data_IF_119942310765
#
_entry.id   IF_119942310765
#
_cell.length_a   1.000
_cell.length_b   1.000
_cell.length_c   1.000
_cell.angle_alpha   90.00
_cell.angle_beta   90.00
_cell.angle_gamma   90.00
#
_symmetry.space_group_name_H-M   'P 1'
#
loop_
_entity.id
_entity.type
_entity.pdbx_description
1 polymer ?
#
# COMPACT_ATOMS: atom_id res chain seq x y z
N UNK A 1 -13.76 12.77 -15.77
CA UNK A 1 -13.38 13.55 -16.19
C UNK A 1 -11.95 13.67 -17.01
N UNK A 2 -11.15 13.91 -17.69
CA UNK A 2 -10.07 14.12 -18.46
C UNK A 2 -8.74 13.42 -17.50
N UNK A 3 -8.93 13.63 -16.21
CA UNK A 3 -7.90 12.95 -15.13
C UNK A 3 -7.53 11.49 -15.14
N UNK A 4 -6.20 10.97 -15.01
CA UNK A 4 -5.98 9.65 -15.09
C UNK A 4 -4.85 9.72 -14.48
N UNK A 5 -5.00 8.11 -13.75
CA UNK A 5 -3.64 7.50 -13.13
C UNK A 5 -2.05 7.62 -13.65
N UNK A 6 -2.49 7.39 -14.98
CA UNK A 6 -1.02 7.75 -15.78
C UNK A 6 -0.43 8.66 -16.38
N UNK A 7 -0.81 9.86 -15.33
CA UNK A 7 -0.02 11.02 -15.44
C UNK A 7 0.66 11.39 -14.23
N UNK A 8 1.15 12.12 -14.52
CA UNK A 8 2.48 12.75 -13.28
C UNK A 8 1.92 14.00 -12.84
N UNK A 9 1.70 13.72 -11.42
CA UNK A 9 0.85 15.65 -11.10
C UNK A 9 1.64 16.00 -9.73
N UNK A 10 1.82 17.50 -9.55
CA UNK A 10 2.13 17.88 -8.52
C UNK A 10 0.80 17.70 -6.95
N UNK A 11 1.46 18.08 -5.80
CA UNK A 11 0.49 17.89 -4.52
C UNK A 11 0.17 19.31 -4.41
N UNK A 12 -1.09 19.70 -4.20
CA UNK A 12 -1.56 21.36 -4.34
C UNK A 12 -0.53 22.11 -3.19
N UNK A 13 -0.43 23.17 -3.25
CA UNK A 13 0.53 24.05 -2.61
C UNK A 13 1.91 23.49 -2.33
N UNK A 14 2.61 23.03 -3.07
CA UNK A 14 3.29 22.09 -2.71
C UNK A 14 4.67 21.87 -4.22
N UNK A 15 5.79 21.45 -4.54
CA UNK A 15 6.76 21.12 -5.17
C UNK A 15 6.94 19.63 -5.34
N UNK A 16 6.53 18.98 -4.58
CA UNK A 16 6.29 17.90 -4.60
C UNK A 16 5.58 16.86 -6.30
N UNK A 17 6.40 16.40 -6.79
CA UNK A 17 5.68 15.56 -7.47
C UNK A 17 5.19 14.34 -7.25
N UNK A 18 3.80 14.22 -7.55
CA UNK A 18 3.07 12.55 -7.32
C UNK A 18 2.72 11.84 -8.35
N UNK A 19 2.76 10.85 -8.47
CA UNK A 19 2.71 9.29 -9.33
C UNK A 19 1.34 8.76 -8.42
N UNK A 20 0.19 8.40 -9.61
CA UNK A 20 -0.93 7.78 -9.07
C UNK A 20 -0.70 6.54 -9.62
N UNK A 21 -0.92 5.74 -8.29
CA UNK A 21 -1.37 4.29 -8.45
C UNK A 21 -2.62 3.73 -9.83
N UNK A 22 -2.41 2.40 -10.69
CA UNK A 22 -3.38 2.57 -11.68
C UNK A 22 -3.61 1.29 -10.84
N UNK A 23 -4.74 1.42 -10.24
CA UNK A 23 -5.82 0.42 -9.17
C UNK A 23 -5.60 -0.66 -9.77
N UNK A 24 -6.58 -1.03 -11.12
CA UNK A 24 -7.21 -1.89 -11.98
C UNK A 24 -6.40 -2.76 -12.34
N UNK A 25 -5.02 -2.08 -13.27
CA UNK A 25 -4.04 -2.81 -13.73
C UNK A 25 -3.41 -3.58 -12.62
N UNK A 26 -3.28 -2.52 -11.48
CA UNK A 26 -2.39 -3.39 -10.37
C UNK A 26 -3.16 -4.60 -9.54
N UNK A 27 -4.82 -4.41 -9.13
CA UNK A 27 -5.27 -5.57 -8.70
C UNK A 27 -5.60 -6.79 -10.05
N UNK A 28 -5.29 -6.56 -11.12
CA UNK A 28 -5.35 -7.73 -11.65
C UNK A 28 -4.43 -8.72 -11.84
N UNK A 29 -3.13 -8.04 -11.63
CA UNK A 29 -2.29 -9.21 -10.74
C UNK A 29 -2.18 -9.24 -9.53
N UNK A 30 -2.62 -8.77 -8.59
CA UNK A 30 -2.33 -8.99 -7.16
C UNK A 30 -3.69 -9.68 -6.72
N UNK A 31 -5.05 -9.12 -7.12
CA UNK A 31 -5.86 -9.98 -6.58
C UNK A 31 -6.87 -10.62 -7.97
N UNK A 32 -7.11 -10.71 -9.22
CA UNK A 32 -7.65 -11.52 -10.18
C UNK A 32 -6.97 -12.10 -10.72
N UNK A 33 -5.70 -12.24 -10.62
CA UNK A 33 -4.86 -13.24 -11.47
C UNK A 33 -5.29 -14.49 -11.79
N UNK A 34 -5.21 -15.50 -10.37
CA UNK A 34 -5.98 -16.41 -10.46
C UNK A 34 -7.72 -16.63 -10.41
N UNK A 35 -7.95 -15.86 -10.15
CA UNK A 35 -9.94 -15.76 -10.24
C UNK A 35 -10.42 -16.13 -11.93
N UNK A 36 -10.43 -17.40 -12.13
CA UNK A 36 -11.12 -17.97 -12.92
C UNK A 36 -12.50 -17.54 -13.44
N UNK A 37 -13.70 -16.94 -12.55
CA UNK A 37 -14.61 -15.99 -13.03
C UNK A 37 -14.90 -14.50 -13.38
N UNK A 38 -13.39 -14.20 -13.28
CA UNK A 38 -12.82 -12.85 -13.51
C UNK A 38 -13.22 -12.87 -15.38
N UNK A 39 -14.08 -11.19 -15.71
CA UNK A 39 -13.49 -11.54 -17.46
C UNK A 39 -12.60 -11.69 -18.19
N UNK A 40 -11.21 -11.20 -17.20
CA UNK A 40 -10.12 -10.99 -17.90
C UNK A 40 -9.47 -11.80 -18.16
N UNK A 41 -9.40 -13.48 -17.29
CA UNK A 41 -9.08 -14.52 -17.29
C UNK A 41 -8.89 -15.38 -18.17
N UNK A 42 -7.80 -16.06 -18.74
CA UNK A 42 -6.80 -15.89 -17.91
C UNK A 42 -6.01 -14.64 -18.76
N UNK A 43 -5.05 -14.02 -17.20
CA UNK A 43 -4.00 -12.98 -17.31
C UNK A 43 -2.76 -13.18 -18.07
N UNK A 44 -2.39 -13.29 -19.49
CA UNK A 44 -1.35 -13.52 -20.03
C UNK A 44 -0.23 -12.54 -20.42
N UNK A 45 0.52 -12.52 -20.50
CA UNK A 45 1.60 -11.72 -20.73
C UNK A 45 1.41 -10.30 -21.59
N UNK A 46 1.37 -11.00 -22.55
CA UNK A 46 0.89 -10.63 -23.63
C UNK A 46 -0.25 -9.64 -24.03
N UNK A 47 -1.66 -10.04 -23.04
CA UNK A 47 -2.68 -9.54 -23.06
C UNK A 47 -2.59 -8.50 -21.92
N UNK A 48 -1.92 -8.17 -21.04
CA UNK A 48 -1.51 -7.43 -20.09
C UNK A 48 -0.58 -6.56 -20.84
N UNK A 49 -0.05 -6.82 -21.42
CA UNK A 49 0.85 -5.82 -21.98
C UNK A 49 0.48 -4.99 -23.25
N UNK A 50 -0.91 -5.33 -24.38
CA UNK A 50 -1.96 -5.38 -24.80
C UNK A 50 -2.34 -3.73 -24.15
N UNK A 51 -3.18 -4.37 -22.59
CA UNK A 51 -3.94 -2.87 -22.16
C UNK A 51 -3.01 -2.11 -21.74
N UNK A 52 -1.70 -2.20 -21.48
CA UNK A 52 -0.50 -0.70 -20.75
C UNK A 52 -0.49 -0.39 -22.32
N UNK A 53 -0.36 -1.21 -23.43
CA UNK A 53 -0.03 -0.35 -24.99
C UNK A 53 -1.18 0.54 -25.28
N UNK A 54 -2.59 0.17 -24.48
CA UNK A 54 -3.73 1.19 -24.76
C UNK A 54 -4.05 2.08 -24.22
N UNK A 55 -3.31 2.28 -23.13
CA UNK A 55 -3.11 3.07 -21.79
C UNK A 55 -3.18 4.92 -22.32
N UNK A 56 -3.59 5.55 -21.97
CA UNK A 56 -3.34 6.92 -22.23
C UNK A 56 -2.83 7.44 -21.12
N UNK A 57 -1.46 8.60 -21.58
CA UNK A 57 -0.62 8.87 -20.54
C UNK A 57 0.87 9.05 -20.64
N UNK A 58 1.52 9.36 -19.57
CA UNK A 58 2.82 9.14 -20.04
C UNK A 58 4.02 8.33 -18.91
N UNK A 59 2.64 7.41 -17.77
CA UNK A 59 3.58 6.43 -17.46
C UNK A 59 2.27 5.52 -16.59
N UNK A 60 2.25 4.42 -16.72
CA UNK A 60 1.33 3.37 -16.18
C UNK A 60 2.26 3.04 -14.76
N UNK A 61 1.73 3.20 -13.23
CA UNK A 61 2.43 2.59 -11.95
C UNK A 61 1.42 1.72 -12.02
N UNK A 62 1.95 0.36 -11.82
CA UNK A 62 1.48 -0.88 -11.63
C UNK A 62 2.44 -0.91 -10.00
N UNK A 63 1.41 -0.97 -8.82
CA UNK A 63 1.99 -0.88 -7.25
C UNK A 63 0.96 -2.08 -6.52
N UNK A 64 1.98 -3.25 -6.21
CA UNK A 64 1.46 -4.49 -5.71
C UNK A 64 2.65 -4.74 -4.52
N UNK A 65 2.15 -5.51 -3.74
CA UNK A 65 3.14 -6.14 -2.63
C UNK A 65 3.97 -7.21 -3.22
N UNK A 66 5.94 -7.38 -2.95
CA UNK A 66 5.86 -8.49 -2.81
C UNK A 66 5.49 -10.06 -3.33
N UNK A 67 4.91 -9.96 -1.98
CA UNK A 67 4.41 -11.23 -1.38
C UNK A 67 2.96 -11.94 -2.70
N UNK A 68 2.49 -10.96 -3.47
CA UNK A 68 2.14 -11.21 -4.98
C UNK A 68 2.43 -12.43 -5.49
N UNK A 69 3.74 -12.13 -5.49
CA UNK A 69 4.55 -13.37 -6.62
C UNK A 69 4.82 -14.36 -5.61
N UNK A 70 4.72 -15.68 -5.31
CA UNK A 70 4.45 -16.84 -4.78
C UNK A 70 3.64 -17.13 -3.22
N UNK A 71 3.09 -15.72 -2.76
CA UNK A 71 2.34 -16.03 -1.36
C UNK A 71 0.50 -15.60 -1.38
N UNK A 72 0.49 -14.62 -2.24
CA UNK A 72 -0.54 -14.36 -2.83
C UNK A 72 -1.75 -14.83 -4.26
N UNK A 73 -0.52 -15.20 -5.19
CA UNK A 73 -0.55 -15.97 -6.20
C UNK A 73 0.36 -17.26 -6.09
N UNK A 74 -0.12 -18.15 -6.03
CA UNK A 74 0.47 -19.30 -6.09
C UNK A 74 1.54 -19.82 -7.29
N UNK A 75 2.71 -20.88 -6.93
CA UNK A 75 3.48 -20.71 -8.16
C UNK A 75 2.66 -21.30 -9.29
N UNK A 76 1.59 -22.11 -8.90
CA UNK A 76 0.91 -23.07 -9.54
C UNK A 76 -0.25 -22.60 -10.29
N UNK A 77 -0.60 -20.92 -10.54
CA UNK A 77 -1.38 -20.34 -10.62
C UNK A 77 -0.48 -19.40 -12.08
N UNK A 78 0.90 -19.72 -12.14
CA UNK A 78 1.66 -19.58 -13.22
C UNK A 78 1.67 -18.13 -13.14
N UNK A 79 1.72 -17.53 -12.32
CA UNK A 79 2.09 -16.37 -12.17
C UNK A 79 4.01 -15.41 -12.11
N UNK A 80 4.58 -17.00 -12.09
CA UNK A 80 5.94 -16.54 -11.88
C UNK A 80 6.40 -17.16 -13.68
N UNK A 81 6.02 -17.47 -14.51
CA UNK A 81 5.28 -17.67 -15.95
C UNK A 81 5.20 -16.67 -16.65
N UNK A 82 3.67 -15.99 -16.27
CA UNK A 82 3.84 -14.71 -16.79
C UNK A 82 4.61 -13.81 -16.23
N UNK A 83 5.10 -13.46 -15.29
CA UNK A 83 6.17 -12.07 -15.05
C UNK A 83 7.87 -12.82 -15.48
N UNK A 84 7.51 -13.51 -16.12
CA UNK A 84 9.52 -14.18 -17.24
C UNK A 84 9.15 -13.69 -18.36
N UNK A 85 7.64 -14.12 -18.58
CA UNK A 85 7.41 -13.13 -20.46
C UNK A 85 7.05 -11.59 -20.09
N UNK A 86 6.61 -11.28 -19.25
CA UNK A 86 5.60 -9.56 -19.27
C UNK A 86 6.81 -8.30 -19.42
N UNK A 87 8.17 -8.93 -19.47
CA UNK A 87 8.96 -7.47 -19.68
C UNK A 87 9.37 -7.76 -21.59
N UNK A 88 9.32 -9.08 -21.87
CA UNK A 88 9.48 -9.17 -23.36
C UNK A 88 7.90 -8.79 -24.05
N UNK A 89 7.08 -8.77 -23.75
CA UNK A 89 5.65 -8.93 -24.16
C UNK A 89 5.43 -7.31 -24.03
N UNK A 90 5.51 -6.36 -23.04
CA UNK A 90 5.67 -4.88 -22.89
C UNK A 90 6.25 -4.20 -23.63
N UNK A 91 7.65 -4.79 -24.31
CA UNK A 91 8.72 -4.01 -24.85
C UNK A 91 8.25 -4.44 -26.32
N UNK A 92 7.40 -5.37 -27.02
CA UNK A 92 7.23 -5.64 -28.08
C UNK A 92 6.48 -4.04 -28.55
N UNK A 93 5.75 -3.69 -27.78
CA UNK A 93 5.36 -2.02 -28.27
C UNK A 93 6.13 -1.26 -28.37
N UNK A 94 6.52 -0.38 -29.66
CA UNK A 94 7.28 0.47 -29.74
C UNK A 94 6.86 2.11 -28.34
N UNK A 95 6.12 2.14 -28.23
CA UNK A 95 5.69 3.14 -27.52
C UNK A 95 5.93 2.92 -25.62
N UNK A 96 6.12 1.80 -25.49
CA UNK A 96 6.44 1.23 -24.15
C UNK A 96 8.30 1.06 -24.06
N UNK A 97 8.32 1.24 -22.88
CA UNK A 97 9.60 1.16 -21.70
C UNK A 97 9.76 1.19 -20.32
N UNK A 98 10.49 0.99 -20.00
CA UNK A 98 10.82 0.57 -18.14
C UNK A 98 11.50 1.51 -17.86
N UNK A 99 10.96 2.20 -17.16
CA UNK A 99 12.02 3.53 -16.34
C UNK A 99 11.61 3.83 -15.09
N UNK A 100 12.44 4.40 -14.27
CA UNK A 100 12.46 3.67 -12.56
C UNK A 100 11.91 5.43 -13.06
N UNK A 101 11.39 5.67 -11.28
CA UNK A 101 10.60 6.92 -10.52
C UNK A 101 11.21 7.94 -11.08
N UNK A 102 12.62 8.56 -11.17
CA UNK A 102 13.69 9.29 -10.44
C UNK A 102 13.31 9.69 -12.34
N UNK A 103 13.57 8.80 -13.45
CA UNK A 103 13.55 8.87 -14.65
C UNK A 103 12.08 9.81 -15.19
N UNK A 104 11.47 8.96 -14.53
CA UNK A 104 9.52 9.70 -14.70
C UNK A 104 9.38 11.06 -13.95
N UNK A 105 9.94 11.37 -13.17
CA UNK A 105 10.13 12.90 -12.64
C UNK A 105 11.37 13.45 -13.45
N UNK A 106 11.87 13.28 -14.18
CA UNK A 106 12.98 14.34 -14.90
C UNK A 106 12.45 13.86 -16.21
N UNK A 107 12.00 13.20 -16.87
CA UNK A 107 10.90 13.54 -18.03
C UNK A 107 9.86 14.21 -18.39
N UNK A 108 8.91 14.39 -17.07
CA UNK A 108 7.80 14.87 -17.39
C UNK A 108 7.82 15.80 -16.41
N UNK A 109 6.62 16.95 -16.50
CA UNK A 109 6.33 18.10 -16.07
C UNK A 109 4.50 18.16 -15.77
N UNK A 110 4.19 18.25 -14.22
CA UNK A 110 2.83 17.66 -14.06
C UNK A 110 1.66 18.21 -14.82
N UNK A 111 0.91 17.59 -15.18
CA UNK A 111 -0.44 17.82 -16.05
C UNK A 111 -1.22 18.81 -15.10
N UNK A 112 -1.13 18.51 -13.57
CA UNK A 112 -2.26 19.42 -12.72
C UNK A 112 -1.63 18.95 -11.64
N UNK A 113 -3.07 19.64 -10.52
CA UNK A 113 -2.84 19.31 -9.12
C UNK A 113 -3.65 18.40 -8.48
N UNK A 114 -3.05 17.76 -7.66
CA UNK A 114 -3.96 17.07 -6.42
C UNK A 114 -3.85 17.32 -5.66
N UNK A 115 -5.44 17.01 -4.29
CA UNK A 115 -5.66 18.33 -3.17
C UNK A 115 -6.09 16.85 -3.01
N UNK A 116 -5.87 16.20 -1.27
CA UNK A 116 -6.18 15.19 -0.56
C UNK A 116 -6.23 16.30 1.08
N UNK A 117 -7.56 16.84 0.93
CA UNK A 117 -8.07 17.58 2.55
C UNK A 117 -7.74 16.47 3.76
N UNK A 118 -8.32 15.47 3.40
CA UNK A 118 -8.25 14.48 4.56
C UNK A 118 -7.43 13.26 4.46
N UNK A 119 -6.79 12.73 5.13
CA UNK A 119 -6.11 11.20 5.05
C UNK A 119 -6.50 10.17 4.64
N UNK A 120 -5.94 9.99 3.48
CA UNK A 120 -6.51 8.44 2.83
C UNK A 120 -5.85 7.54 2.12
N UNK A 121 -5.87 5.89 2.24
CA UNK A 121 -5.30 5.12 1.71
C UNK A 121 -5.39 4.44 0.43
N UNK A 122 -4.47 3.47 0.30
CA UNK A 122 -4.71 2.24 -0.61
C UNK A 122 -5.72 1.52 -0.15
N UNK A 123 -5.74 1.48 1.08
CA UNK A 123 -6.06 -0.11 1.81
C UNK A 123 -7.49 -0.24 1.71
N UNK A 124 -8.23 -1.61 1.52
CA UNK A 124 -9.52 -1.99 1.45
C UNK A 124 -10.00 -0.91 0.87
N UNK A 125 -11.72 -1.06 0.80
CA UNK A 125 -12.45 -0.54 -0.24
C UNK A 125 -12.83 1.05 0.05
N UNK A 126 -12.63 1.20 1.54
CA UNK A 126 -12.88 3.10 2.01
C UNK A 126 -11.96 3.36 1.51
N UNK A 127 -10.77 2.98 1.04
CA UNK A 127 -9.46 4.44 0.72
C UNK A 127 -9.25 4.95 1.78
N UNK A 128 -9.57 4.88 3.44
CA UNK A 128 -9.68 5.90 4.04
C UNK A 128 -8.39 5.41 5.26
N UNK A 129 -8.25 6.24 6.27
CA UNK A 129 -7.74 5.49 7.45
C UNK A 129 -8.13 4.46 8.75
N UNK A 130 -9.20 4.25 8.34
CA UNK A 130 -10.33 3.49 9.20
C UNK A 130 -9.35 2.30 9.08
N UNK A 131 -8.70 1.69 8.30
CA UNK A 131 -7.79 0.52 8.62
C UNK A 131 -6.81 0.21 9.92
N UNK A 132 -6.50 1.64 10.17
CA UNK A 132 -5.77 1.68 11.60
C UNK A 132 -6.35 2.32 12.21
N UNK A 133 -6.58 3.42 12.09
CA UNK A 133 -7.97 4.49 13.48
C UNK A 133 -9.33 4.16 12.98
N UNK A 134 -9.65 2.65 12.61
CA UNK A 134 -11.41 2.45 12.63
C UNK A 134 -12.00 2.28 14.23
N UNK A 135 -11.35 1.88 14.90
CA UNK A 135 -12.13 1.64 16.77
C UNK A 135 -11.44 2.08 17.88
N UNK A 136 -11.84 1.90 18.71
CA UNK A 136 -11.49 2.54 19.67
C UNK A 136 -10.22 2.15 20.35
N UNK A 137 -9.79 0.68 20.36
CA UNK A 137 -8.48 0.21 20.40
C UNK A 137 -7.34 0.93 20.00
N UNK A 138 -7.19 1.07 18.42
CA UNK A 138 -6.58 1.62 17.33
C UNK A 138 -6.41 2.56 17.94
N UNK A 139 -7.37 3.90 18.39
CA UNK A 139 -7.41 5.32 18.43
C UNK A 139 -6.98 5.00 19.73
N UNK A 140 -7.14 4.58 20.93
CA UNK A 140 -6.82 4.32 22.07
C UNK A 140 -4.70 4.44 21.93
N UNK A 141 -4.58 3.22 21.65
CA UNK A 141 -3.15 3.01 21.34
C UNK A 141 -2.20 4.09 20.22
N UNK A 142 -2.83 4.59 19.19
CA UNK A 142 -2.46 5.78 18.51
C UNK A 142 -2.01 7.12 19.33
N UNK A 143 -2.99 7.57 20.13
CA UNK A 143 -2.89 8.64 20.93
C UNK A 143 -1.92 7.92 22.01
N UNK A 144 -2.01 7.30 22.42
CA UNK A 144 -0.77 7.17 24.05
C UNK A 144 0.80 7.31 22.88
N UNK A 145 0.66 6.46 21.79
CA UNK A 145 2.03 6.56 21.36
C UNK A 145 2.34 7.88 20.81
N UNK A 146 1.37 8.84 20.40
CA UNK A 146 1.86 9.59 20.21
C UNK A 146 2.25 10.76 20.89
N UNK A 147 1.71 10.57 22.24
CA UNK A 147 1.63 11.11 23.54
C UNK A 147 3.45 10.83 24.12
N UNK A 148 3.36 9.20 23.88
CA UNK A 148 5.03 9.27 24.76
C UNK A 148 6.19 9.64 23.53
N UNK A 149 5.43 9.85 22.36
CA UNK A 149 6.54 10.74 21.32
C UNK A 149 6.92 11.86 21.87
N UNK A 150 6.27 12.95 22.16
CA UNK A 150 6.42 14.31 22.67
C UNK A 150 7.53 14.23 23.78
N UNK A 151 7.03 13.40 25.02
CA UNK A 151 7.75 13.33 26.51
C UNK A 151 9.63 12.58 26.00
N UNK A 152 9.62 11.62 25.16
CA UNK A 152 10.58 11.05 24.75
C UNK A 152 11.81 11.99 24.06
N UNK A 153 10.93 12.68 22.98
CA UNK A 153 11.92 13.73 22.12
C UNK A 153 12.29 14.55 23.36
N UNK A 154 11.45 15.65 24.26
CA UNK A 154 11.89 15.90 25.28
C UNK A 154 12.99 16.22 25.95
N UNK A 155 12.86 14.44 26.16
CA UNK A 155 14.02 13.83 27.58
C UNK A 155 15.50 13.76 26.65
N UNK A 156 15.36 13.33 25.09
CA UNK A 156 16.84 13.68 24.62
C UNK A 156 17.14 12.30 24.87
N UNK A 157 16.65 11.04 25.10
CA UNK A 157 17.14 9.67 24.91
C UNK A 157 17.08 8.77 23.90
N UNK A 158 17.78 8.73 23.05
CA UNK A 158 18.28 8.20 21.92
C UNK A 158 18.00 6.42 21.55
N UNK A 159 18.26 5.97 23.17
CA UNK A 159 17.54 4.27 23.10
C UNK A 159 16.11 4.91 23.26
N UNK A 160 15.40 5.49 23.79
CA UNK A 160 14.02 5.42 24.12
C UNK A 160 13.06 5.93 22.31
N UNK A 161 14.11 6.74 22.02
CA UNK A 161 13.70 6.92 20.63
C UNK A 161 13.59 5.84 20.01
N UNK A 162 14.52 5.47 19.83
CA UNK A 162 14.33 4.06 18.83
C UNK A 162 13.34 3.17 19.14
N UNK A 163 13.58 2.71 20.64
CA UNK A 163 12.32 2.22 20.91
C UNK A 163 11.20 2.28 20.28
N UNK A 164 10.20 4.17 20.80
CA UNK A 164 9.51 4.89 20.22
C UNK A 164 9.52 4.76 18.44
N UNK A 165 10.39 4.83 17.93
CA UNK A 165 10.35 4.71 16.38
C UNK A 165 10.10 3.33 15.98
N UNK A 166 10.13 2.28 16.15
CA UNK A 166 10.04 0.80 15.86
C UNK A 166 8.53 0.55 16.52
N UNK A 167 7.98 0.95 17.47
CA UNK A 167 6.59 1.28 17.87
C UNK A 167 5.54 1.68 17.04
N UNK A 168 6.03 2.41 16.53
CA UNK A 168 5.13 3.21 14.85
C UNK A 168 4.90 2.45 13.96
N UNK A 169 5.53 1.26 13.76
CA UNK A 169 5.48 0.08 12.39
C UNK A 169 3.96 0.48 12.84
N UNK A 170 2.81 0.09 11.51
CA UNK A 170 2.04 0.56 11.12
C UNK A 170 1.24 -0.66 11.52
N UNK A 171 1.36 -1.81 11.22
CA UNK A 171 1.25 -3.50 11.37
C UNK A 171 0.32 -3.35 12.97
N UNK A 172 1.08 -2.67 13.99
CA UNK A 172 0.73 -3.29 15.19
C UNK A 172 -0.86 -2.30 15.00
N UNK A 173 -1.14 -1.34 14.77
CA UNK A 173 -2.67 -0.60 14.63
C UNK A 173 -3.40 -1.27 13.28
N UNK A 174 -3.23 -1.54 12.46
CA UNK A 174 -3.27 -2.52 11.53
C UNK A 174 -4.01 -4.29 12.46
N UNK A 175 -3.04 -4.97 12.69
CA UNK A 175 -3.80 -6.05 13.84
C UNK A 175 -4.52 -5.65 14.74
N UNK A 176 -4.84 -4.35 15.10
CA UNK A 176 -6.07 -4.23 16.02
C UNK A 176 -7.11 -3.98 15.40
N UNK A 177 -7.50 -3.79 13.74
CA UNK A 177 -8.24 -3.54 13.40
C UNK A 177 -9.79 -4.76 13.52
N UNK A 178 -11.03 -4.52 13.60
CA UNK A 178 -12.02 -5.03 13.24
C UNK A 178 -12.60 -5.55 12.17
N UNK A 179 -12.11 -4.73 11.06
CA UNK A 179 -12.82 -4.73 10.09
C UNK A 179 -12.42 -6.15 9.52
N UNK A 180 -13.06 -6.61 8.64
CA UNK A 180 -13.20 -8.17 8.23
C UNK A 180 -13.12 -9.34 9.43
N UNK A 181 -13.85 -9.25 10.21
CA UNK A 181 -14.63 -9.83 11.19
C UNK A 181 -15.54 -11.05 10.48
N UNK A 182 -15.99 -10.22 9.74
CA UNK A 182 -17.28 -10.49 8.70
C UNK A 182 -16.89 -10.55 7.38
N UNK A 183 -15.74 -10.66 7.13
CA UNK A 183 -15.11 -10.61 5.54
C UNK A 183 -13.51 -10.86 5.31
N UNK A 184 -13.70 -12.32 5.91
CA UNK A 184 -11.98 -12.68 6.74
C UNK A 184 -11.13 -13.33 6.01
N UNK A 185 -10.42 -12.31 4.57
CA UNK A 185 -9.01 -12.66 3.71
C UNK A 185 -8.29 -12.20 3.80
N UNK A 186 -8.18 -10.85 4.41
CA UNK A 186 -7.36 -10.12 4.08
C UNK A 186 -6.09 -9.25 5.46
N UNK A 187 -6.92 -9.20 6.48
CA UNK A 187 -6.82 -8.99 8.35
C UNK A 187 -5.80 -10.18 8.95
N UNK A 188 -6.60 -11.57 8.22
CA UNK A 188 -5.53 -12.26 8.79
C UNK A 188 -4.55 -12.72 8.76
N UNK A 189 -4.21 -12.11 7.58
CA UNK A 189 -2.92 -12.64 6.70
C UNK A 189 -1.75 -11.84 7.31
N UNK A 190 -0.87 -12.42 7.94
CA UNK A 190 0.20 -12.22 8.79
C UNK A 190 -0.02 -11.55 10.45
N UNK A 191 -1.53 -11.67 10.84
CA UNK A 191 -1.43 -11.13 12.44
C UNK A 191 -0.71 -12.61 13.21
N UNK A 192 -0.05 -11.83 14.20
CA UNK A 192 0.13 -12.63 15.54
C UNK A 192 -0.66 -13.24 16.94
N UNK A 193 -1.40 -12.25 16.75
CA UNK A 193 -2.80 -12.54 17.28
C UNK A 193 -3.89 -13.46 16.95
N UNK A 194 -4.20 -13.95 17.87
CA UNK A 194 -5.68 -14.78 17.45
C UNK A 194 -6.65 -13.65 17.73
N UNK A 195 -6.61 -12.67 18.30
CA UNK A 195 -7.84 -11.59 18.06
C UNK A 195 -7.14 -10.20 18.34
N UNK A 196 -7.65 -9.46 17.61
CA UNK A 196 -7.34 -7.81 17.71
C UNK A 196 -7.45 -7.38 19.55
N UNK A 197 -8.17 -7.74 20.01
CA UNK A 197 -8.40 -7.79 21.50
C UNK A 197 -7.32 -8.10 22.39
N UNK A 198 -6.60 -9.28 21.81
CA UNK A 198 -5.27 -9.68 22.37
C UNK A 198 -4.36 -8.83 21.94
N UNK A 199 -3.86 -8.25 20.41
CA UNK A 199 -3.14 -7.66 20.06
C UNK A 199 -3.11 -6.34 20.70
N UNK A 200 -4.55 -5.57 21.16
CA UNK A 200 -4.88 -4.83 21.24
C UNK A 200 -3.73 -4.92 23.53
N UNK A 201 -4.18 -5.75 23.78
CA UNK A 201 -3.64 -5.88 25.35
C UNK A 201 -2.39 -5.67 25.14
N UNK A 202 -1.87 -6.88 24.53
CA UNK A 202 -0.31 -6.74 24.26
C UNK A 202 0.82 -5.37 24.29
N UNK A 203 -0.14 -4.51 22.81
CA UNK A 203 0.61 -3.39 22.40
C UNK A 203 0.89 -2.55 23.47
N UNK A 204 -0.52 -2.08 24.30
CA UNK A 204 -0.89 -1.37 24.70
C UNK A 204 -0.22 -1.83 26.23
N UNK A 205 -0.02 -2.75 26.69
CA UNK A 205 0.81 -3.48 27.61
C UNK A 205 2.67 -2.48 27.30
N UNK A 206 2.85 -2.84 26.12
CA UNK A 206 4.39 -2.37 25.69
C UNK A 206 4.33 -0.75 26.16
N UNK A 207 3.21 -0.03 25.41
CA UNK A 207 3.42 1.52 25.75
C UNK A 207 3.29 1.74 26.97
N UNK A 208 2.57 1.15 27.59
CA UNK A 208 2.85 1.43 29.24
C UNK A 208 4.00 1.33 29.91
N UNK A 209 4.75 0.45 29.66
CA UNK A 209 6.13 -0.10 29.97
C UNK A 209 7.16 0.64 29.57
N UNK A 210 6.98 1.03 28.23
CA UNK A 210 7.61 2.17 27.73
C UNK A 210 7.46 3.73 28.24
N UNK A 211 6.20 3.94 28.78
CA UNK A 211 5.78 5.03 29.65
C UNK A 211 6.60 5.12 31.03
N UNK A 212 6.93 3.97 31.88
CA UNK A 212 7.27 4.04 32.67
C UNK A 212 8.74 4.61 32.82
N UNK A 213 9.78 4.66 31.72
CA UNK A 213 10.88 4.47 31.70
C UNK A 213 10.86 5.95 30.81
N UNK A 214 10.24 7.05 30.63
CA UNK A 214 10.15 8.03 29.60
C UNK A 214 10.16 9.12 31.42
#
# INVERSE_FOLDING_TARGET
GWRSPNYLYRAKDTNLKVLLRNYRLSDDIAFRFSAKDWVGFPLTADKFASWIASCEGQVVNIFMDFETFGEHQWPETGIFEFLRHLPAEILRFENNRFVTVSEVVDMFEPVGEIDVPFAISWADTERDVSTWLGNDMQIACFNELKELGRKIKEKGDERLLKIWRLLQTSDHLYYLSTKGFADGDVHKYFNPYSTPYEGFINYMNILQDLKQRV
#
